data_IF_004370398321
#
_entry.id   IF_004370398321
#
_cell.length_a   1.000
_cell.length_b   1.000
_cell.length_c   1.000
_cell.angle_alpha   90.00
_cell.angle_beta   90.00
_cell.angle_gamma   90.00
#
_symmetry.space_group_name_H-M   'P 1'
#
loop_
_entity.id
_entity.type
_entity.pdbx_description
1 polymer ?
#
# COMPACT_ATOMS: atom_id res chain seq x y z
N UNK A 1 -3.41 -13.48 7.56
CA UNK A 1 -4.37 -13.73 6.69
C UNK A 1 -4.88 -13.41 5.40
N UNK A 2 -4.79 -12.06 5.36
CA UNK A 2 -5.44 -11.55 3.78
C UNK A 2 -4.32 -10.88 2.93
N UNK A 3 -3.05 -11.29 3.36
CA UNK A 3 -1.74 -10.95 2.56
C UNK A 3 -1.96 -11.76 0.99
N UNK A 4 -2.06 -13.33 0.79
CA UNK A 4 -1.71 -13.78 -0.43
C UNK A 4 -2.93 -13.34 -1.05
N UNK A 5 -4.39 -13.30 -0.80
CA UNK A 5 -5.65 -12.72 -1.22
C UNK A 5 -5.32 -11.29 -2.26
N UNK A 6 -5.10 -10.73 -0.89
CA UNK A 6 -4.27 -8.79 -1.62
C UNK A 6 -3.59 -9.01 -2.41
N UNK A 7 -2.46 -10.25 -2.87
CA UNK A 7 -1.76 -9.75 -3.86
C UNK A 7 -1.74 -10.76 -5.21
N UNK A 8 -2.82 -11.54 -4.87
CA UNK A 8 -3.60 -12.15 -6.21
C UNK A 8 -4.01 -11.31 -6.82
N UNK A 9 -5.40 -10.43 -5.84
CA UNK A 9 -6.43 -9.55 -6.62
C UNK A 9 -5.40 -8.88 -7.41
N UNK A 10 -4.38 -7.94 -7.26
CA UNK A 10 -3.19 -7.09 -7.79
C UNK A 10 -3.16 -7.35 -9.00
N UNK A 11 -2.81 -8.79 -8.89
CA UNK A 11 -2.14 -9.74 -10.06
C UNK A 11 -3.19 -9.71 -11.40
N UNK A 12 -4.76 -10.04 -10.43
CA UNK A 12 -5.75 -10.32 -11.82
C UNK A 12 -6.18 -8.84 -12.41
N UNK A 13 -6.10 -7.17 -11.31
CA UNK A 13 -6.10 -6.41 -11.80
C UNK A 13 -5.02 -6.10 -13.42
N UNK A 14 -3.59 -6.55 -12.90
CA UNK A 14 -2.93 -6.48 -14.18
C UNK A 14 -3.41 -7.12 -15.38
N UNK A 15 -3.88 -8.31 -15.13
CA UNK A 15 -4.10 -9.17 -16.22
C UNK A 15 -5.41 -8.52 -16.90
N UNK A 16 -6.17 -7.92 -16.56
CA UNK A 16 -7.30 -7.44 -16.93
C UNK A 16 -6.81 -5.88 -17.72
N UNK A 17 -5.73 -5.23 -17.52
CA UNK A 17 -5.12 -4.07 -18.28
C UNK A 17 -5.29 -2.85 -17.17
N UNK A 18 -5.80 -3.07 -16.21
CA UNK A 18 -5.44 -1.90 -14.73
C UNK A 18 -4.65 -1.71 -14.35
N UNK A 19 -3.77 -0.09 -14.64
CA UNK A 19 -2.85 0.44 -14.50
C UNK A 19 -2.77 -0.13 -13.12
N UNK A 20 -2.00 -1.12 -12.19
CA UNK A 20 -1.88 -1.62 -10.88
C UNK A 20 -0.28 -1.09 -10.34
N UNK A 21 -0.62 -1.06 -8.91
CA UNK A 21 1.28 -1.12 -8.63
C UNK A 21 0.79 -1.84 -7.03
N UNK A 22 1.69 -3.22 -7.30
CA UNK A 22 1.34 -3.91 -5.80
C UNK A 22 2.51 -3.71 -5.13
N UNK A 23 3.17 -3.24 -3.70
CA UNK A 23 3.89 -3.30 -2.65
C UNK A 23 3.72 -4.60 -1.57
N UNK A 24 4.61 -4.87 -1.10
CA UNK A 24 4.95 -5.58 0.04
C UNK A 24 5.22 -5.10 1.49
N UNK A 25 5.05 -4.32 2.51
CA UNK A 25 5.79 -3.89 3.70
C UNK A 25 6.08 -5.11 4.48
N UNK A 26 7.41 -5.74 4.45
CA UNK A 26 7.80 -6.56 5.30
C UNK A 26 8.12 -6.37 6.87
N UNK A 27 7.80 -7.05 7.50
CA UNK A 27 8.04 -7.08 9.43
C UNK A 27 6.75 -6.30 9.57
N UNK A 28 5.65 -6.27 9.37
CA UNK A 28 4.58 -5.24 10.08
C UNK A 28 3.12 -6.52 9.93
N UNK A 29 1.84 -6.08 10.29
CA UNK A 29 1.19 -6.71 10.53
C UNK A 29 -0.05 -6.00 9.51
N UNK A 30 -1.51 -7.01 9.68
CA UNK A 30 -2.51 -6.03 9.23
C UNK A 30 -2.52 -4.82 10.21
N UNK A 31 -3.30 -3.93 9.70
CA UNK A 31 -3.94 -2.53 9.76
C UNK A 31 -2.86 -1.87 10.80
N UNK A 32 -1.39 -2.10 10.02
CA UNK A 32 -0.22 -1.23 10.25
C UNK A 32 -0.27 0.11 10.09
N UNK A 33 -0.82 0.82 9.00
CA UNK A 33 -0.90 2.24 8.71
C UNK A 33 -2.20 3.39 9.55
N UNK A 34 -3.06 2.19 10.66
CA UNK A 34 -4.15 2.54 11.24
C UNK A 34 -3.58 2.58 12.56
N UNK A 35 -2.75 1.87 13.18
CA UNK A 35 -2.50 1.29 14.59
C UNK A 35 -1.86 2.67 14.88
N UNK A 36 -2.25 3.46 15.83
CA UNK A 36 -1.34 4.48 16.65
C UNK A 36 -0.18 3.62 17.31
N UNK A 37 -0.15 2.96 18.25
CA UNK A 37 0.99 2.41 18.51
C UNK A 37 2.30 1.97 17.67
N UNK A 38 1.87 1.57 16.44
CA UNK A 38 2.93 1.51 15.65
C UNK A 38 3.58 2.46 14.48
N UNK A 39 2.26 3.97 14.80
CA UNK A 39 2.55 4.77 13.63
C UNK A 39 3.68 5.43 13.05
N UNK A 40 4.76 5.19 14.26
CA UNK A 40 6.02 5.80 13.72
C UNK A 40 6.94 4.67 13.25
N UNK A 41 6.66 3.54 13.31
CA UNK A 41 7.41 2.47 12.34
C UNK A 41 8.11 2.98 11.11
N UNK A 42 9.23 2.28 10.63
CA UNK A 42 9.84 2.62 9.49
C UNK A 42 8.10 2.13 8.40
N UNK A 43 8.19 1.11 8.53
CA UNK A 43 7.35 0.19 7.20
C UNK A 43 6.00 1.22 7.55
N UNK A 44 5.35 1.60 8.37
CA UNK A 44 3.68 2.48 8.54
C UNK A 44 4.25 3.90 7.89
N UNK A 45 5.67 4.47 8.29
CA UNK A 45 5.65 6.14 7.66
C UNK A 45 5.99 5.91 6.30
N UNK A 46 6.88 4.66 5.59
CA UNK A 46 6.96 4.90 4.17
C UNK A 46 5.95 4.12 3.34
N UNK A 47 4.76 3.53 4.08
CA UNK A 47 3.50 2.88 3.59
C UNK A 47 2.77 4.12 3.22
N UNK A 48 2.87 4.94 4.33
CA UNK A 48 1.87 6.30 4.34
C UNK A 48 2.54 7.74 3.04
N UNK A 49 3.95 7.35 3.23
CA UNK A 49 4.64 8.54 2.42
C UNK A 49 4.05 7.82 0.83
N UNK A 50 4.42 6.70 0.23
CA UNK A 50 4.08 6.35 -1.08
C UNK A 50 2.82 6.29 -1.25
N UNK A 51 1.43 6.59 -0.21
CA UNK A 51 0.57 6.36 -0.75
C UNK A 51 -0.28 7.77 -0.78
N UNK A 52 0.12 8.47 0.34
CA UNK A 52 0.64 10.14 -0.43
C UNK A 52 0.87 10.92 -1.33
N UNK A 53 2.06 10.24 -1.82
CA UNK A 53 2.71 10.44 -3.14
C UNK A 53 1.93 9.99 -4.03
N UNK A 54 1.69 8.81 -4.50
CA UNK A 54 0.78 8.21 -6.04
C UNK A 54 -0.54 9.17 -5.47
N UNK A 55 -1.57 9.10 -4.28
CA UNK A 55 -2.60 10.57 -4.90
C UNK A 55 -2.35 11.79 -5.43
N UNK A 56 -0.84 12.28 -4.79
CA UNK A 56 -0.65 14.12 -5.16
C UNK A 56 -0.33 13.45 -6.88
N UNK A 57 0.40 12.58 -7.21
CA UNK A 57 0.43 12.07 -8.65
C UNK A 57 -0.77 12.13 -9.34
N UNK A 58 -1.54 11.70 -8.74
CA UNK A 58 -3.10 11.45 -9.54
C UNK A 58 -3.94 12.17 -9.42
N UNK A 59 -4.01 13.62 -8.35
CA UNK A 59 -4.81 14.62 -7.85
C UNK A 59 -3.98 15.52 -8.67
N UNK A 60 -2.68 15.75 -9.32
CA UNK A 60 -1.61 16.90 -9.99
C UNK A 60 -1.63 18.00 -8.60
N UNK A 61 -1.68 17.01 -7.32
CA UNK A 61 -1.39 18.37 -5.63
C UNK A 61 0.42 18.13 -6.02
N UNK A 62 0.55 19.65 -6.29
CA UNK A 62 2.09 20.21 -6.52
C UNK A 62 2.62 20.03 -4.91
#
# INVERSE_FOLDING_TARGET
>A
VLRDEGEAFARKLNDAGVKTTSVRFNGTIHDFMMLNPIAQSAATRDAVLLAVAKLRDVFGIK
#
